data_IF_601413436151
#
_entry.id   IF_601413436151
#
_cell.length_a   1.000
_cell.length_b   1.000
_cell.length_c   1.000
_cell.angle_alpha   90.00
_cell.angle_beta   90.00
_cell.angle_gamma   90.00
#
_symmetry.space_group_name_H-M   'P 1'
#
loop_
_entity.id
_entity.type
_entity.pdbx_description
1 polymer ?
#
# COMPACT_ATOMS: atom_id res chain seq x y z
N UNK A 1 -4.18 22.42 -11.19
CA UNK A 1 -3.39 22.14 -9.61
C UNK A 1 -3.27 22.91 -8.47
N UNK A 2 -3.95 22.48 -7.92
CA UNK A 2 -4.91 22.83 -6.25
C UNK A 2 -3.59 23.17 -5.73
N UNK A 3 -2.99 24.10 -5.28
CA UNK A 3 -2.01 24.22 -3.79
C UNK A 3 -2.21 24.76 -2.61
N UNK A 4 -2.20 24.15 -2.15
CA UNK A 4 -2.41 23.68 -0.73
C UNK A 4 -1.26 24.47 0.00
N UNK A 5 -1.72 25.80 0.63
CA UNK A 5 -1.01 26.41 1.49
C UNK A 5 -1.31 25.97 3.25
N UNK A 6 0.01 25.65 4.27
CA UNK A 6 -0.60 25.35 5.28
C UNK A 6 0.09 26.61 6.44
N UNK A 7 -0.94 27.53 6.73
CA UNK A 7 -0.28 28.19 7.83
C UNK A 7 -0.37 28.09 8.52
N UNK A 8 0.84 28.41 9.39
CA UNK A 8 2.23 28.01 10.52
C UNK A 8 1.56 29.08 11.69
N UNK A 9 1.50 28.71 13.24
CA UNK A 9 1.18 29.90 14.09
C UNK A 9 2.64 30.12 14.43
N UNK A 10 3.30 31.82 14.11
CA UNK A 10 4.61 32.40 14.39
C UNK A 10 5.11 31.59 15.27
N UNK A 11 4.57 31.82 16.49
CA UNK A 11 5.14 31.76 18.10
C UNK A 11 5.01 30.10 18.07
N UNK A 12 3.94 29.30 18.17
CA UNK A 12 4.60 27.82 18.75
C UNK A 12 4.12 26.97 17.27
N UNK A 13 4.72 27.16 15.91
CA UNK A 13 5.04 26.67 14.85
C UNK A 13 3.46 25.58 14.74
N UNK A 14 2.63 25.40 15.57
CA UNK A 14 1.79 24.53 15.45
C UNK A 14 0.65 25.07 13.56
N UNK A 15 0.50 24.47 13.00
CA UNK A 15 -0.92 24.21 12.01
C UNK A 15 -1.82 24.48 12.03
N UNK A 16 -2.02 26.53 12.10
CA UNK A 16 -3.92 26.91 12.45
C UNK A 16 -4.30 27.02 11.24
N UNK A 17 -4.63 25.90 10.55
CA UNK A 17 -5.69 25.43 9.59
C UNK A 17 -5.05 25.30 7.91
N UNK A 18 -5.35 24.39 7.21
CA UNK A 18 -4.83 24.22 5.66
C UNK A 18 -6.04 25.16 4.74
N UNK A 19 -5.51 26.13 3.92
CA UNK A 19 -6.18 27.21 3.28
C UNK A 19 -5.84 26.78 2.00
N UNK A 20 -7.48 26.01 1.32
CA UNK A 20 -7.22 26.28 -0.20
C UNK A 20 -7.15 27.11 -0.77
N UNK A 21 -6.38 27.73 -1.60
CA UNK A 21 -6.20 29.20 -1.78
C UNK A 21 -7.01 29.03 -3.34
N UNK A 22 -8.28 29.37 -3.79
CA UNK A 22 -9.03 29.92 -4.84
C UNK A 22 -9.05 31.58 -4.57
N UNK A 23 -8.31 31.85 -5.51
CA UNK A 23 -8.35 33.51 -5.53
C UNK A 23 -9.42 34.56 -5.21
N UNK A 24 -10.93 33.94 -5.67
CA UNK A 24 -12.09 34.32 -5.52
C UNK A 24 -12.72 33.60 -4.44
N UNK A 25 -12.32 33.15 -3.86
CA UNK A 25 -13.30 32.99 -2.09
C UNK A 25 -12.77 33.14 -0.89
N UNK A 26 -13.64 33.81 0.08
CA UNK A 26 -12.97 33.95 1.11
C UNK A 26 -12.13 32.43 1.98
N UNK A 27 -11.48 33.00 3.09
CA UNK A 27 -10.40 31.90 3.99
C UNK A 27 -11.14 30.93 4.55
N UNK A 28 -11.98 29.77 3.89
CA UNK A 28 -12.69 28.78 4.10
C UNK A 28 -11.95 27.90 5.45
N UNK A 29 -11.55 28.32 6.70
CA UNK A 29 -11.13 27.42 7.24
C UNK A 29 -11.33 25.85 7.83
N UNK A 30 -11.11 24.78 6.77
CA UNK A 30 -11.21 23.72 6.90
C UNK A 30 -10.80 23.48 8.44
N UNK A 31 -12.12 22.62 8.73
CA UNK A 31 -11.47 22.47 10.06
C UNK A 31 -10.85 21.11 10.59
N UNK A 32 -10.09 20.71 11.34
CA UNK A 32 -8.69 19.84 10.86
C UNK A 32 -9.44 18.52 11.43
N UNK A 33 -11.15 18.28 11.60
CA UNK A 33 -11.49 16.81 11.39
C UNK A 33 -12.17 16.45 10.18
N UNK A 34 -11.58 17.53 9.11
CA UNK A 34 -12.23 17.10 7.77
C UNK A 34 -11.35 15.85 7.10
N UNK A 35 -11.92 14.97 6.47
CA UNK A 35 -10.58 13.88 6.19
C UNK A 35 -9.83 14.39 5.50
N UNK A 36 -9.91 15.08 4.65
CA UNK A 36 -8.29 15.69 3.86
C UNK A 36 -7.75 16.10 4.70
N UNK A 37 -8.00 16.70 5.65
CA UNK A 37 -6.74 17.51 6.25
C UNK A 37 -6.18 16.58 7.43
N UNK A 38 -7.68 15.60 8.12
CA UNK A 38 -6.74 14.43 8.47
C UNK A 38 -5.86 13.40 8.49
N UNK A 39 -5.80 13.16 7.18
CA UNK A 39 -4.95 12.54 6.27
C UNK A 39 -3.81 12.93 5.17
N UNK A 40 -3.83 14.41 5.82
CA UNK A 40 -2.43 15.28 5.33
C UNK A 40 -2.00 15.42 6.39
N UNK A 41 -2.19 15.63 7.66
CA UNK A 41 -1.76 15.71 8.73
C UNK A 41 -0.86 14.58 9.49
N UNK A 42 -2.43 13.08 9.19
CA UNK A 42 -1.35 12.05 9.50
C UNK A 42 -1.50 10.88 8.42
N UNK A 43 -0.62 11.02 7.34
CA UNK A 43 -0.57 10.39 6.37
C UNK A 43 -0.28 8.45 6.70
N UNK A 44 -1.53 7.92 6.03
CA UNK A 44 -1.36 6.50 6.18
C UNK A 44 -0.04 5.67 6.31
N UNK A 45 0.45 5.06 7.36
CA UNK A 45 1.97 4.34 7.44
C UNK A 45 1.85 4.02 6.15
N UNK A 46 3.14 3.52 5.63
CA UNK A 46 3.09 2.68 4.14
C UNK A 46 3.14 1.17 5.17
N UNK A 47 2.06 0.98 4.14
CA UNK A 47 2.14 -0.83 4.12
C UNK A 47 3.03 -2.01 4.29
N UNK A 48 3.74 -2.36 4.53
CA UNK A 48 4.75 -3.46 4.53
C UNK A 48 4.75 -5.12 4.69
N UNK A 49 4.92 -5.74 4.06
CA UNK A 49 4.80 -7.14 3.80
C UNK A 49 6.00 -7.91 4.28
N UNK A 50 6.23 -8.74 4.87
CA UNK A 50 8.13 -9.81 5.16
C UNK A 50 7.20 -10.83 3.93
N UNK A 51 8.16 -11.41 3.35
CA UNK A 51 7.73 -12.05 2.45
C UNK A 51 7.46 -13.49 3.54
N UNK A 52 8.04 -13.93 4.54
CA UNK A 52 7.79 -14.94 5.64
C UNK A 52 6.53 -14.70 6.39
N UNK A 53 5.83 -13.48 6.57
CA UNK A 53 4.66 -13.54 6.39
C UNK A 53 3.42 -13.97 5.90
N UNK A 54 3.78 -13.50 4.13
CA UNK A 54 3.18 -13.41 3.26
C UNK A 54 3.27 -15.17 2.88
N UNK A 55 4.55 -16.12 3.13
CA UNK A 55 4.20 -17.37 3.07
C UNK A 55 3.47 -18.21 4.09
N UNK A 56 3.55 -17.53 5.46
CA UNK A 56 2.60 -18.00 6.43
C UNK A 56 1.15 -18.17 5.88
N UNK A 57 0.96 -17.54 4.90
CA UNK A 57 -0.65 -17.52 4.59
C UNK A 57 -1.00 -18.62 3.61
N UNK A 58 -0.06 -18.86 3.19
CA UNK A 58 -0.48 -20.13 1.62
C UNK A 58 -1.16 -21.92 2.50
N UNK A 59 -1.47 -22.11 2.06
CA UNK A 59 -1.83 -23.31 2.05
C UNK A 59 -1.25 -24.34 1.48
N UNK A 60 -1.08 -25.67 1.83
CA UNK A 60 -0.73 -26.54 0.82
C UNK A 60 -1.34 -26.57 -0.80
N UNK A 61 -2.80 -26.01 -0.67
CA UNK A 61 -3.05 -25.97 -2.40
C UNK A 61 -2.73 -25.14 -3.24
N UNK A 62 -2.51 -23.91 -1.80
CA UNK A 62 -1.72 -22.38 -2.90
C UNK A 62 -0.31 -23.14 -3.17
N UNK A 63 0.34 -23.60 -2.38
CA UNK A 63 2.12 -24.21 -2.98
C UNK A 63 1.76 -24.68 -3.94
N UNK A 64 0.72 -25.71 -4.37
CA UNK A 64 0.99 -26.58 -5.11
C UNK A 64 0.73 -26.16 -6.48
N UNK A 65 -0.58 -24.71 -6.65
CA UNK A 65 -0.72 -24.62 -7.55
C UNK A 65 0.61 -23.18 -8.08
N UNK A 66 0.92 -22.43 -6.62
CA UNK A 66 2.71 -21.81 -7.22
C UNK A 66 3.51 -22.78 -8.07
N UNK A 67 3.63 -23.69 -7.31
CA UNK A 67 4.65 -24.99 -7.90
C UNK A 67 4.15 -25.01 -9.09
N UNK A 68 2.99 -25.56 -9.89
CA UNK A 68 2.42 -26.05 -11.08
C UNK A 68 2.94 -24.37 -11.75
N UNK A 69 2.55 -23.42 -11.37
CA UNK A 69 2.41 -22.33 -12.06
C UNK A 69 3.95 -21.83 -12.97
N UNK A 70 4.85 -22.24 -11.65
CA UNK A 70 6.35 -21.62 -12.51
C UNK A 70 7.02 -22.81 -13.21
N UNK A 71 6.33 -24.44 -12.76
CA UNK A 71 7.51 -24.98 -13.60
C UNK A 71 7.13 -24.95 -14.97
N UNK A 72 5.99 -24.00 -15.85
CA UNK A 72 5.86 -24.10 -17.19
C UNK A 72 6.16 -22.36 -17.27
N UNK A 73 6.80 -21.35 -16.85
CA UNK A 73 6.83 -20.04 -16.57
C UNK A 73 7.64 -19.65 -16.40
N UNK A 74 9.14 -19.48 -16.22
CA UNK A 74 10.59 -18.94 -16.53
C UNK A 74 10.23 -17.21 -15.80
N UNK A 75 9.08 -16.67 -15.80
CA UNK A 75 9.04 -14.95 -15.53
C UNK A 75 8.23 -15.11 -13.96
N UNK A 76 7.30 -16.16 -13.71
CA UNK A 76 6.59 -16.33 -12.74
C UNK A 76 8.03 -17.13 -11.48
N UNK A 77 8.97 -17.75 -12.18
CA UNK A 77 9.78 -18.85 -10.91
C UNK A 77 10.53 -17.56 -10.69
N UNK A 78 10.93 -17.15 -11.42
CA UNK A 78 12.07 -15.63 -11.16
C UNK A 78 11.73 -14.24 -10.14
N UNK A 79 10.21 -14.11 -10.51
CA UNK A 79 9.76 -13.01 -9.48
C UNK A 79 9.20 -13.58 -7.96
N UNK A 80 8.92 -15.11 -8.28
CA UNK A 80 8.43 -16.16 -6.70
C UNK A 80 9.81 -16.11 -5.98
N UNK A 81 10.84 -16.52 -6.72
CA UNK A 81 12.05 -16.26 -6.50
C UNK A 81 12.73 -15.17 -5.67
N UNK A 82 12.65 -14.21 -6.34
CA UNK A 82 12.61 -12.60 -6.09
C UNK A 82 12.28 -12.24 -4.79
N UNK A 83 10.61 -12.68 -4.70
CA UNK A 83 9.76 -12.33 -3.27
C UNK A 83 10.51 -13.05 -2.17
N UNK A 84 10.49 -14.87 -2.42
CA UNK A 84 11.31 -15.51 -1.33
C UNK A 84 12.65 -14.95 -0.88
N UNK A 85 13.70 -14.67 -1.42
CA UNK A 85 15.01 -14.09 -1.37
C UNK A 85 15.00 -12.90 -0.42
N UNK A 86 13.70 -12.18 -0.66
CA UNK A 86 13.82 -10.44 -0.03
C UNK A 86 13.75 -11.21 1.77
N UNK A 87 14.48 -10.56 2.57
CA UNK A 87 14.54 -10.63 3.87
C UNK A 87 13.91 -9.63 4.21
N UNK A 88 13.96 -8.03 3.67
CA UNK A 88 14.13 -6.33 4.51
C UNK A 88 12.22 -6.97 3.57
N UNK A 89 10.93 -6.28 4.85
CA UNK A 89 9.71 -5.95 4.38
C UNK A 89 9.85 -4.82 3.02
N UNK A 90 8.98 -5.24 2.57
CA UNK A 90 8.36 -4.40 1.01
C UNK A 90 7.22 -4.13 1.77
N UNK A 91 7.58 -2.77 1.30
CA UNK A 91 6.45 -1.34 0.49
C UNK A 91 5.37 -2.27 -0.19
N UNK A 92 3.80 -2.00 0.13
CA UNK A 92 2.91 -2.86 -0.60
C UNK A 92 2.56 -2.20 -2.35
N UNK A 93 3.10 -1.03 -1.90
CA UNK A 93 3.41 0.13 -3.24
C UNK A 93 4.49 0.07 -3.96
N UNK A 94 5.43 -0.53 -3.13
CA UNK A 94 7.01 -0.96 -4.05
C UNK A 94 6.35 -1.53 -5.30
N UNK A 95 7.08 -1.72 -6.42
CA UNK A 95 6.70 -2.02 -8.16
C UNK A 95 6.97 -3.48 -8.00
N UNK A 96 7.87 -3.89 -7.40
CA UNK A 96 8.40 -5.63 -7.11
C UNK A 96 7.05 -6.48 -6.77
N UNK A 97 6.78 -5.28 -5.37
CA UNK A 97 5.62 -6.07 -4.82
C UNK A 97 4.36 -6.42 -5.71
N UNK A 98 3.44 -4.90 -6.43
CA UNK A 98 2.92 -5.09 -7.17
C UNK A 98 3.05 -6.43 -8.40
N UNK A 99 4.07 -6.34 -8.97
CA UNK A 99 4.17 -7.68 -9.68
C UNK A 99 3.99 -8.97 -9.04
N UNK A 100 4.44 -8.85 -7.85
CA UNK A 100 4.71 -10.49 -7.40
C UNK A 100 2.97 -11.25 -7.11
N UNK A 101 2.53 -9.52 -6.86
CA UNK A 101 1.33 -9.74 -6.04
C UNK A 101 0.44 -9.89 -7.10
N UNK A 102 0.46 -9.42 -8.24
CA UNK A 102 -0.36 -9.53 -9.93
C UNK A 102 -0.02 -11.04 -10.30
N UNK A 103 1.09 -11.53 -10.10
CA UNK A 103 1.16 -13.11 -10.57
C UNK A 103 0.45 -14.29 -9.86
N UNK A 104 0.63 -13.70 -8.22
CA UNK A 104 -0.13 -14.02 -7.26
C UNK A 104 -1.65 -14.25 -7.67
N UNK A 105 -2.40 -12.89 -8.15
CA UNK A 105 -3.62 -13.20 -8.48
C UNK A 105 -3.79 -13.77 -10.08
N UNK A 106 -3.08 -13.77 -10.74
CA UNK A 106 -3.16 -14.69 -11.92
C UNK A 106 -3.35 -15.90 -11.48
N UNK A 107 -2.39 -16.38 -10.47
CA UNK A 107 -2.05 -17.96 -9.67
C UNK A 107 -3.23 -18.38 -8.91
N UNK A 108 -3.72 -17.65 -8.01
CA UNK A 108 -4.54 -18.11 -6.83
C UNK A 108 -6.00 -17.54 -6.68
N UNK A 109 -5.88 -16.60 -7.84
CA UNK A 109 -6.97 -15.84 -7.82
C UNK A 109 -7.60 -14.55 -6.84
N UNK A 110 -7.87 -13.95 -7.31
CA UNK A 110 -8.41 -12.21 -7.11
C UNK A 110 -9.08 -12.99 -5.59
N UNK A 111 -10.17 -13.86 -5.34
CA UNK A 111 -11.09 -13.98 -3.61
C UNK A 111 -9.52 -14.17 -2.63
N UNK A 112 -8.44 -15.17 -3.22
CA UNK A 112 -8.06 -15.84 -2.16
C UNK A 112 -6.77 -14.57 -1.98
N UNK A 113 -5.86 -14.24 -3.03
CA UNK A 113 -5.56 -12.78 -2.25
C UNK A 113 -6.16 -11.42 -1.36
N UNK A 114 -7.15 -11.47 -1.84
CA UNK A 114 -8.15 -10.56 -1.06
C UNK A 114 -8.18 -11.27 0.75
N UNK A 115 -8.40 -12.66 0.73
CA UNK A 115 -8.26 -13.14 2.16
C UNK A 115 -6.65 -12.87 2.45
N UNK A 116 -6.00 -13.43 1.64
CA UNK A 116 -4.75 -13.16 2.24
C UNK A 116 -4.44 -11.47 2.66
N UNK A 117 -4.67 -10.88 2.30
CA UNK A 117 -4.39 -9.03 2.34
C UNK A 117 -5.09 -8.62 3.89
N UNK A 118 -6.15 -9.41 3.64
CA UNK A 118 -7.09 -9.16 4.95
C UNK A 118 -6.37 -9.92 6.62
N UNK A 119 -5.77 -11.21 6.18
CA UNK A 119 -5.26 -11.68 7.03
C UNK A 119 -3.60 -10.90 7.44
N UNK A 120 -2.98 -10.05 6.49
CA UNK A 120 -1.78 -9.67 6.61
C UNK A 120 -2.44 -8.19 7.17
N UNK A 121 -3.64 -7.77 7.46
CA UNK A 121 -4.04 -6.24 7.88
C UNK A 121 -3.56 -5.38 6.61
N UNK A 122 -2.81 -6.03 5.54
CA UNK A 122 -3.10 -4.66 4.50
C UNK A 122 -4.34 -4.38 3.13
N UNK A 123 -3.87 -3.37 2.37
CA UNK A 123 -4.32 -3.44 0.98
C UNK A 123 -3.70 -3.18 0.24
N UNK A 124 -3.64 -4.08 -0.91
CA UNK A 124 -2.59 -3.79 -2.02
C UNK A 124 -3.45 -3.38 -2.89
N UNK A 125 -3.62 -2.07 -3.89
CA UNK A 125 -3.99 -1.82 -4.87
C UNK A 125 -3.55 -1.76 -6.78
#
# INVERSE_FOLDING_TARGET
MTMVFVSRDPVTKAINGVLANRADCAPEALDDATPEVVAFLNPPKPQEVLSQDLMAQFTAADAAAIQSAIAGNVQFWLLWSAMVAQKDPMFVTNARFLAGWAALIQVLGQPRMDAIAAALGVTVH
#
